data_IF_053997553906
#
_entry.id   IF_053997553906
#
_cell.length_a   1.000
_cell.length_b   1.000
_cell.length_c   1.000
_cell.angle_alpha   90.00
_cell.angle_beta   90.00
_cell.angle_gamma   90.00
#
_symmetry.space_group_name_H-M   'P 1'
#
loop_
_entity.id
_entity.type
_entity.pdbx_description
1 polymer ?
#
# COMPACT_ATOMS: atom_id res chain seq x y z
N UNK A 1 -18.22 11.30 16.11
CA UNK A 1 -16.81 11.05 16.17
C UNK A 1 -16.41 9.89 15.55
N UNK A 2 -17.12 8.84 15.15
CA UNK A 2 -16.88 7.30 14.50
C UNK A 2 -16.46 8.42 13.26
N UNK A 3 -17.37 8.79 12.17
CA UNK A 3 -17.62 9.19 11.03
C UNK A 3 -16.45 10.62 10.82
N UNK A 4 -15.91 10.75 11.63
CA UNK A 4 -14.34 11.98 11.08
C UNK A 4 -13.22 10.72 11.24
N UNK A 5 -13.05 9.91 12.19
CA UNK A 5 -12.34 8.41 12.13
C UNK A 5 -12.31 7.91 10.78
N UNK A 6 -13.38 7.23 10.48
CA UNK A 6 -13.83 6.84 8.65
C UNK A 6 -13.44 7.52 7.85
N UNK A 7 -13.41 8.63 7.89
CA UNK A 7 -13.18 9.91 6.54
C UNK A 7 -11.89 9.92 6.38
N UNK A 8 -11.35 10.17 7.73
CA UNK A 8 -9.70 10.22 7.42
C UNK A 8 -8.76 8.93 7.32
N UNK A 9 -9.78 7.95 7.77
CA UNK A 9 -8.56 6.43 6.79
C UNK A 9 -8.98 6.63 5.31
N UNK A 10 -10.45 6.70 5.39
CA UNK A 10 -10.64 6.25 3.89
C UNK A 10 -9.82 7.40 2.75
N UNK A 11 -9.80 9.09 3.39
CA UNK A 11 -8.88 9.84 3.00
C UNK A 11 -7.54 9.38 2.20
N UNK A 12 -6.73 9.04 3.73
CA UNK A 12 -5.59 7.94 3.96
C UNK A 12 -5.40 7.17 3.02
N UNK A 13 -6.56 6.43 2.87
CA UNK A 13 -6.20 4.70 2.18
C UNK A 13 -6.32 5.43 0.57
N UNK A 14 -7.08 6.28 -0.01
CA UNK A 14 -7.31 7.05 -1.30
C UNK A 14 -6.15 7.87 -1.56
N UNK A 15 -5.35 8.36 -0.69
CA UNK A 15 -4.28 9.45 -0.80
C UNK A 15 -3.22 8.35 -1.35
N UNK A 16 -2.70 7.34 -0.56
CA UNK A 16 -2.28 6.73 -0.61
C UNK A 16 -2.38 5.44 -1.46
N UNK A 17 -3.67 4.98 -2.67
CA UNK A 17 -3.48 4.47 -3.24
C UNK A 17 -3.41 5.53 -4.88
N UNK A 18 -3.77 6.73 -4.68
CA UNK A 18 -3.22 7.81 -5.93
C UNK A 18 -1.83 7.77 -5.90
N UNK A 19 -1.07 7.98 -4.59
CA UNK A 19 0.41 8.32 -4.91
C UNK A 19 1.03 7.48 -5.21
N UNK A 20 0.58 5.76 -4.93
CA UNK A 20 1.01 4.30 -5.98
C UNK A 20 1.05 4.60 -7.32
N UNK A 21 -0.39 4.85 -7.86
CA UNK A 21 0.06 4.95 -8.75
C UNK A 21 0.12 5.99 -9.67
N UNK A 22 0.20 7.39 -8.96
CA UNK A 22 1.01 8.41 -9.56
C UNK A 22 2.27 7.93 -9.78
N UNK A 23 3.04 7.45 -8.98
CA UNK A 23 4.50 6.57 -8.86
C UNK A 23 4.71 5.87 -10.02
N UNK A 24 3.30 4.96 -10.41
CA UNK A 24 3.82 4.07 -11.32
C UNK A 24 3.66 4.75 -12.87
N UNK A 25 2.83 5.44 -12.88
CA UNK A 25 2.56 6.50 -13.95
C UNK A 25 3.62 7.39 -14.35
N UNK A 26 4.47 7.54 -13.38
CA UNK A 26 5.52 8.37 -13.37
C UNK A 26 7.20 7.97 -14.31
N UNK A 27 7.09 6.32 -13.58
CA UNK A 27 8.42 5.34 -14.04
C UNK A 27 7.42 5.27 -15.11
N UNK A 28 6.53 4.60 -15.62
CA UNK A 28 6.40 4.36 -17.00
C UNK A 28 6.35 5.13 -18.04
N UNK A 29 6.20 6.57 -17.88
CA UNK A 29 5.95 7.62 -19.04
C UNK A 29 7.77 8.17 -19.00
N UNK A 30 8.54 7.83 -17.77
CA UNK A 30 10.17 7.64 -17.56
C UNK A 30 10.46 7.10 -18.71
N UNK A 31 9.93 5.28 -18.58
CA UNK A 31 10.49 4.45 -19.25
C UNK A 31 10.27 4.77 -20.59
N UNK A 32 9.37 4.82 -20.69
CA UNK A 32 8.43 5.33 -22.34
C UNK A 32 9.48 6.19 -22.95
N UNK A 33 10.04 7.35 -22.25
CA UNK A 33 10.71 8.19 -23.12
C UNK A 33 12.23 8.19 -23.26
N UNK A 34 12.88 7.10 -22.23
CA UNK A 34 14.20 6.09 -22.29
C UNK A 34 13.59 5.40 -23.77
N UNK A 35 12.97 4.31 -23.58
CA UNK A 35 12.67 3.65 -24.76
C UNK A 35 12.88 4.39 -26.24
N UNK A 36 12.21 5.45 -26.71
CA UNK A 36 12.05 6.58 -27.56
C UNK A 36 13.29 6.78 -27.92
N UNK A 37 13.86 7.20 -26.97
CA UNK A 37 15.54 7.62 -26.97
C UNK A 37 16.44 6.64 -27.61
N UNK A 38 16.08 5.17 -27.32
CA UNK A 38 17.42 4.35 -27.50
C UNK A 38 16.51 3.71 -28.99
N UNK A 39 15.38 4.58 -30.04
CA UNK A 39 15.31 3.99 -31.03
C UNK A 39 14.15 2.58 -31.31
N UNK A 40 13.61 2.06 -29.90
CA UNK A 40 13.31 0.86 -29.96
C UNK A 40 11.69 1.20 -30.57
N UNK A 41 11.19 0.37 -31.79
CA UNK A 41 10.25 -0.26 -32.60
C UNK A 41 8.82 -0.13 -31.20
N UNK A 42 7.74 0.46 -31.95
CA UNK A 42 6.72 1.11 -31.23
C UNK A 42 6.17 -0.16 -30.80
N UNK A 43 6.20 -1.36 -31.43
CA UNK A 43 5.74 -2.70 -30.53
C UNK A 43 6.10 -3.36 -29.70
N UNK A 44 7.86 -3.40 -29.54
CA UNK A 44 8.28 -3.67 -28.46
C UNK A 44 8.41 -2.79 -27.72
N UNK A 45 8.61 -1.79 -27.45
CA UNK A 45 8.09 -0.87 -26.81
C UNK A 45 6.96 -0.61 -25.61
N UNK A 46 5.69 -0.95 -26.05
CA UNK A 46 4.67 -1.67 -25.80
C UNK A 46 4.21 -2.41 -25.39
N UNK A 47 4.95 -3.90 -25.62
CA UNK A 47 5.59 -5.20 -24.68
C UNK A 47 6.37 -4.54 -23.35
N UNK A 48 7.70 -4.26 -23.85
CA UNK A 48 8.54 -3.88 -22.54
C UNK A 48 7.52 -2.80 -21.62
N UNK A 49 6.77 -1.97 -21.86
CA UNK A 49 6.47 -1.29 -21.08
C UNK A 49 5.23 -2.22 -20.16
N UNK A 50 4.76 -2.89 -20.81
CA UNK A 50 3.47 -3.51 -20.22
C UNK A 50 3.93 -4.53 -19.27
N UNK A 51 5.56 -5.06 -19.49
CA UNK A 51 6.23 -6.22 -18.48
C UNK A 51 6.87 -5.19 -17.56
N UNK A 52 7.46 -4.13 -17.74
CA UNK A 52 7.57 -3.30 -16.47
C UNK A 52 6.70 -2.42 -16.04
N UNK A 53 5.15 -2.24 -15.93
CA UNK A 53 3.87 -2.26 -15.39
C UNK A 53 3.56 -3.32 -14.76
N UNK A 54 3.68 -4.54 -15.26
CA UNK A 54 2.95 -5.69 -14.15
C UNK A 54 4.22 -6.17 -13.25
N UNK A 55 5.51 -5.84 -13.55
CA UNK A 55 6.52 -6.10 -12.78
C UNK A 55 6.58 -4.78 -11.33
N UNK A 56 6.01 -3.58 -11.64
CA UNK A 56 6.10 -2.55 -10.68
C UNK A 56 4.48 -3.05 -9.89
N UNK A 57 3.52 -3.42 -10.59
CA UNK A 57 2.42 -3.75 -9.83
C UNK A 57 2.28 -4.84 -8.70
N UNK A 58 3.45 -5.95 -9.51
CA UNK A 58 3.23 -6.88 -8.27
C UNK A 58 4.46 -6.08 -7.16
N UNK A 59 5.46 -5.66 -7.20
CA UNK A 59 6.02 -4.74 -6.38
C UNK A 59 5.87 -3.87 -5.44
N UNK A 60 4.91 -3.03 -6.18
CA UNK A 60 4.16 -2.31 -5.26
C UNK A 60 2.86 -2.76 -4.64
N UNK A 61 2.63 -4.31 -5.00
CA UNK A 61 1.62 -4.89 -3.71
C UNK A 61 2.37 -5.79 -2.71
N UNK A 62 3.51 -6.01 -3.28
CA UNK A 62 4.72 -7.02 -2.78
C UNK A 62 5.14 -6.35 -0.91
N UNK A 63 5.32 -4.93 -1.74
CA UNK A 63 6.41 -3.88 -0.48
C UNK A 63 5.23 -3.57 0.31
N UNK A 64 3.55 -3.12 0.00
CA UNK A 64 2.36 -2.23 0.48
C UNK A 64 1.62 -3.50 1.54
N UNK A 65 1.92 -4.61 0.88
CA UNK A 65 1.11 -5.70 1.52
C UNK A 65 2.22 -6.36 3.21
N UNK A 66 3.46 -6.28 2.72
CA UNK A 66 4.06 -6.27 3.84
C UNK A 66 4.19 -5.44 4.44
N UNK A 67 4.04 -4.34 4.68
CA UNK A 67 4.27 -2.93 5.91
C UNK A 67 2.65 -3.38 6.06
N UNK A 68 1.50 -3.53 5.64
CA UNK A 68 0.26 -3.76 6.29
C UNK A 68 0.48 -5.07 6.68
N UNK A 69 0.85 -6.17 6.67
CA UNK A 69 1.14 -7.29 7.21
C UNK A 69 1.75 -6.88 8.58
N UNK A 70 2.63 -6.77 8.72
CA UNK A 70 3.21 -5.98 10.04
C UNK A 70 2.79 -4.87 10.68
N UNK A 71 2.10 -4.05 10.28
CA UNK A 71 0.91 -3.23 11.05
C UNK A 71 -0.03 -4.11 11.20
N UNK A 72 -0.86 -5.07 10.96
CA UNK A 72 -1.54 -5.59 11.46
C UNK A 72 -0.79 -6.81 12.62
N UNK A 73 0.10 -7.31 12.15
CA UNK A 73 0.82 -8.08 13.17
C UNK A 73 1.21 -7.36 14.70
N UNK A 74 1.55 -6.44 14.67
CA UNK A 74 1.74 -5.59 15.52
C UNK A 74 -0.03 -4.88 16.65
N UNK A 75 -0.55 -4.63 15.61
CA UNK A 75 -2.26 -4.75 16.53
C UNK A 75 -2.31 -5.78 17.09
N UNK A 76 -2.07 -6.91 16.49
CA UNK A 76 -3.04 -8.05 17.27
C UNK A 76 -1.82 -8.53 18.29
N UNK A 77 -0.35 -8.10 18.09
CA UNK A 77 0.14 -8.29 19.08
C UNK A 77 0.08 -7.72 19.91
N UNK A 78 -0.32 -6.43 20.11
CA UNK A 78 -0.72 -5.21 21.33
C UNK A 78 -2.34 -5.17 21.70
N UNK A 79 -3.07 -5.93 21.16
CA UNK A 79 -4.10 -6.95 21.18
C UNK A 79 -3.94 -8.06 22.38
N UNK A 80 -3.53 -8.55 21.79
CA UNK A 80 -2.87 -9.78 23.10
C UNK A 80 -2.03 -9.96 24.01
N UNK A 81 -1.10 -8.89 23.75
CA UNK A 81 -0.63 -8.02 25.47
C UNK A 81 -1.71 -7.34 26.21
N UNK A 82 -2.24 -6.94 25.70
CA UNK A 82 -3.82 -5.91 26.50
C UNK A 82 -4.44 -7.10 26.98
N UNK A 83 -5.29 -7.98 26.41
CA UNK A 83 -6.03 -8.97 26.56
C UNK A 83 -5.05 -10.31 27.99
N UNK A 84 -3.91 -10.24 27.72
CA UNK A 84 -2.65 -11.01 29.38
C UNK A 84 -3.00 -9.64 30.32
N UNK A 85 -2.79 -8.94 30.00
CA UNK A 85 -1.81 -7.72 31.06
C UNK A 85 -2.91 -6.61 31.78
N UNK A 86 -4.16 -6.73 31.05
CA UNK A 86 -5.40 -6.17 31.59
C UNK A 86 -6.43 -7.12 32.18
N UNK A 87 -5.95 -7.74 33.39
CA UNK A 87 -7.21 -8.29 34.14
C UNK A 87 -8.33 -7.41 34.51
N UNK A 88 -9.25 -8.01 34.16
CA UNK A 88 -10.91 -7.25 34.82
C UNK A 88 -10.85 -7.22 36.09
N UNK A 89 -10.77 -5.54 36.12
CA UNK A 89 -10.94 -5.02 37.16
C UNK A 89 -12.75 -4.98 37.32
N UNK A 90 -12.46 -6.67 38.33
CA UNK A 90 -14.37 -6.95 38.82
C UNK A 90 -14.16 -6.10 39.93
N UNK A 91 -15.10 -5.06 39.48
CA UNK A 91 -15.73 -3.52 40.14
C UNK A 91 -17.15 -4.91 40.96
N UNK A 92 -16.32 -5.66 42.01
CA UNK A 92 -17.34 -6.05 42.98
C UNK A 92 -18.12 -4.89 43.75
N UNK A 93 -19.24 -4.71 43.26
CA UNK A 93 -20.18 -4.10 43.91
C UNK A 93 -20.96 -4.43 44.77
N UNK A 94 -20.03 -4.39 46.54
CA UNK A 94 -21.14 -4.39 47.48
C UNK A 94 -21.84 -3.33 47.72
#
# INVERSE_FOLDING_TARGET
>A
MIQNTLAVIVGLIMGLFTLIVSVIAFIEETARRVLASLGVPHQIQTALLALLLLLLVITAFRLFGKLFGILIALVLLALLLHAIFVPEIQTVAL
#
